data_IF_898984017023
#
_entry.id   IF_898984017023
#
_cell.length_a   1.000
_cell.length_b   1.000
_cell.length_c   1.000
_cell.angle_alpha   90.00
_cell.angle_beta   90.00
_cell.angle_gamma   90.00
#
_symmetry.space_group_name_H-M   'P 1'
#
loop_
_entity.id
_entity.type
_entity.pdbx_description
1 polymer ?
#
# COMPACT_ATOMS: atom_id res chain seq x y z
N UNK A 1 3.85 -29.72 -4.74
CA UNK A 1 4.35 -29.40 -3.72
C UNK A 1 4.50 -27.85 -3.28
N UNK A 2 3.90 -27.31 -2.30
CA UNK A 2 4.03 -26.15 -2.32
C UNK A 2 5.25 -25.89 -1.58
N UNK A 3 6.40 -24.81 -2.31
CA UNK A 3 7.72 -24.59 -1.24
C UNK A 3 7.48 -24.14 -0.03
N UNK A 4 8.32 -24.95 0.84
CA UNK A 4 8.49 -25.00 2.46
C UNK A 4 8.70 -23.06 3.05
N UNK A 5 9.15 -22.38 2.00
CA UNK A 5 8.80 -20.76 2.15
C UNK A 5 7.82 -20.06 2.17
N UNK A 6 7.17 -20.82 1.09
CA UNK A 6 5.69 -20.25 1.05
C UNK A 6 4.62 -20.25 2.21
N UNK A 7 4.86 -21.34 2.61
CA UNK A 7 3.87 -21.96 3.69
C UNK A 7 4.60 -21.39 4.95
N UNK A 8 5.82 -21.35 5.19
CA UNK A 8 5.94 -20.45 5.95
C UNK A 8 6.01 -18.66 6.60
N UNK A 9 5.73 -18.44 4.92
CA UNK A 9 5.40 -16.51 5.46
C UNK A 9 4.01 -16.76 5.50
N UNK A 10 2.93 -17.68 5.17
CA UNK A 10 1.55 -17.89 5.77
C UNK A 10 1.87 -17.73 7.37
N UNK A 11 2.52 -17.65 7.73
CA UNK A 11 2.26 -17.80 9.33
C UNK A 11 2.80 -17.02 10.11
N UNK A 12 3.35 -15.73 9.29
CA UNK A 12 3.93 -14.90 9.87
C UNK A 12 2.60 -14.01 10.35
N UNK A 13 3.24 -14.05 11.84
CA UNK A 13 2.40 -12.44 12.86
C UNK A 13 3.38 -11.07 12.58
N UNK A 14 2.26 -10.16 12.25
CA UNK A 14 3.45 -8.57 12.00
C UNK A 14 2.38 -7.63 13.22
N UNK A 15 2.84 -8.02 14.86
CA UNK A 15 1.69 -7.11 15.42
C UNK A 15 0.27 -7.65 15.11
N UNK A 16 -0.62 -7.06 15.02
CA UNK A 16 -2.01 -7.44 15.63
C UNK A 16 -2.18 -8.33 13.56
N UNK A 17 -1.54 -8.44 12.84
CA UNK A 17 -1.82 -8.21 11.13
C UNK A 17 -1.23 -9.85 11.41
N UNK A 18 -2.43 -10.67 10.16
CA UNK A 18 -1.67 -11.66 9.69
C UNK A 18 -1.49 -11.72 8.54
N UNK A 19 0.15 -11.85 8.21
CA UNK A 19 0.87 -11.83 6.50
C UNK A 19 -0.28 -12.93 5.87
N UNK A 20 -0.75 -12.76 4.54
CA UNK A 20 -0.84 -13.36 3.58
C UNK A 20 -0.15 -13.74 2.51
N UNK A 21 0.56 -12.54 2.04
CA UNK A 21 1.78 -12.62 0.66
C UNK A 21 2.76 -11.59 0.95
N UNK A 22 3.19 -11.57 0.08
CA UNK A 22 3.89 -10.27 -0.52
C UNK A 22 3.42 -9.95 -1.59
N UNK A 23 3.23 -8.27 -2.10
CA UNK A 23 2.76 -7.57 -3.18
C UNK A 23 3.57 -7.59 -3.82
N UNK A 24 4.37 -6.00 -3.24
CA UNK A 24 5.39 -5.59 -3.77
C UNK A 24 6.75 -5.04 -2.83
N UNK A 25 7.21 -4.56 -3.76
CA UNK A 25 8.70 -4.44 -2.97
C UNK A 25 10.04 -3.24 -3.57
N UNK A 26 9.36 -1.97 -2.54
CA UNK A 26 10.42 -1.00 -3.33
C UNK A 26 12.06 -1.21 -2.58
N UNK A 27 12.78 0.03 -2.86
CA UNK A 27 13.95 0.13 -2.01
C UNK A 27 13.96 0.55 -0.99
N UNK A 28 12.70 0.76 -0.07
CA UNK A 28 12.76 1.29 1.04
C UNK A 28 11.85 0.83 2.24
N UNK A 29 10.93 0.10 1.42
CA UNK A 29 9.79 -0.82 1.86
C UNK A 29 9.27 -1.48 0.92
N UNK A 30 8.52 -2.95 1.77
CA UNK A 30 8.14 -4.13 1.45
C UNK A 30 5.95 -3.62 1.75
N UNK A 31 5.34 -4.55 1.00
CA UNK A 31 4.05 -4.37 0.61
C UNK A 31 3.18 -5.75 0.65
N UNK A 32 2.70 -5.97 2.01
CA UNK A 32 2.04 -6.86 2.33
C UNK A 32 0.51 -7.20 2.00
N UNK A 33 -0.16 -7.99 1.39
CA UNK A 33 -1.65 -8.34 1.74
C UNK A 33 -1.70 -9.09 2.85
N UNK A 34 -2.49 -8.35 4.14
CA UNK A 34 -2.67 -8.86 5.16
C UNK A 34 -4.03 -9.21 5.75
N UNK A 35 -4.37 -9.89 6.77
CA UNK A 35 -5.68 -9.78 7.32
C UNK A 35 -5.82 -9.57 8.66
N UNK A 36 -6.69 -8.94 9.40
CA UNK A 36 -6.96 -8.49 11.06
C UNK A 36 -8.51 -8.86 11.39
N UNK A 37 -8.08 -9.95 12.71
CA UNK A 37 -9.66 -10.32 13.15
C UNK A 37 -9.97 -10.03 14.22
N UNK A 38 -10.99 -9.50 13.67
CA UNK A 38 -12.40 -8.49 14.87
C UNK A 38 -12.88 -10.01 15.79
N UNK A 39 -13.34 -8.60 16.08
CA UNK A 39 -14.81 -9.28 17.71
C UNK A 39 -15.16 -10.26 16.56
N UNK A 40 -15.92 -11.95 16.92
CA UNK A 40 -16.93 -12.59 16.18
C UNK A 40 -16.44 -13.35 15.28
N UNK A 41 -14.92 -13.20 14.93
CA UNK A 41 -14.14 -13.50 13.96
C UNK A 41 -14.47 -12.78 12.36
N UNK A 42 -14.44 -11.66 12.18
CA UNK A 42 -14.64 -10.65 12.04
C UNK A 42 -13.71 -10.35 11.05
N UNK A 43 -13.41 -10.73 9.91
CA UNK A 43 -12.01 -10.55 8.85
C UNK A 43 -12.11 -9.60 8.19
N UNK A 44 -10.59 -8.34 8.12
CA UNK A 44 -10.61 -7.49 7.20
C UNK A 44 -9.10 -7.67 6.57
N UNK A 45 -9.18 -7.45 4.95
CA UNK A 45 -8.34 -7.65 4.80
C UNK A 45 -7.74 -5.99 3.45
N UNK A 46 -6.22 -6.10 4.07
CA UNK A 46 -5.30 -5.02 3.90
C UNK A 46 -4.08 -4.93 3.15
N UNK A 47 -3.76 -4.09 2.98
CA UNK A 47 -2.35 -3.34 2.09
C UNK A 47 -1.30 -3.07 3.21
N UNK A 48 -0.40 -3.47 3.85
CA UNK A 48 0.48 -3.09 5.01
C UNK A 48 1.92 -2.72 4.08
N UNK A 49 2.43 -1.42 4.55
CA UNK A 49 4.16 -1.51 3.77
C UNK A 49 4.35 -1.25 5.18
N UNK A 50 5.44 -1.96 5.00
CA UNK A 50 6.45 -1.99 5.72
C UNK A 50 7.97 -1.55 5.55
N UNK A 51 8.48 -0.45 6.54
CA UNK A 51 9.92 0.06 6.07
C UNK A 51 11.02 -1.17 6.27
N UNK A 52 12.16 -1.22 5.24
CA UNK A 52 12.94 -2.43 4.99
C UNK A 52 13.94 -2.39 6.46
N UNK A 53 14.76 -2.99 7.07
CA UNK A 53 15.30 -2.51 7.80
C UNK A 53 16.70 -2.25 8.03
N UNK A 54 17.20 -2.28 6.11
CA UNK A 54 18.45 -0.93 6.07
C UNK A 54 17.64 0.12 5.85
N UNK A 55 16.59 0.79 5.84
CA UNK A 55 16.32 1.37 5.73
C UNK A 55 15.64 2.65 6.75
N UNK A 56 15.48 1.35 7.52
CA UNK A 56 15.12 1.67 8.49
C UNK A 56 16.50 2.67 10.08
N UNK A 57 17.57 2.20 9.17
CA UNK A 57 19.04 3.05 10.10
C UNK A 57 19.51 4.25 9.36
N UNK A 58 18.61 4.30 8.27
CA UNK A 58 18.47 5.74 7.92
C UNK A 58 17.33 6.63 7.70
N UNK A 59 17.97 7.72 9.05
CA UNK A 59 16.69 8.68 9.58
C UNK A 59 16.05 9.56 8.76
N UNK A 60 16.90 10.13 7.79
CA UNK A 60 15.82 10.58 6.64
C UNK A 60 14.54 9.64 5.83
N UNK A 61 14.91 8.22 5.62
CA UNK A 61 13.81 7.49 5.06
C UNK A 61 12.66 7.46 6.31
N UNK A 62 13.26 7.32 7.55
CA UNK A 62 12.04 7.54 8.18
C UNK A 62 11.17 8.63 8.35
N UNK A 63 11.96 9.92 8.54
CA UNK A 63 11.04 10.98 8.67
C UNK A 63 10.43 11.09 7.42
N UNK A 64 11.09 10.64 5.48
CA UNK A 64 10.22 11.03 4.88
C UNK A 64 8.69 9.59 4.75
N UNK A 65 9.49 8.50 5.53
CA UNK A 65 7.75 7.68 6.21
C UNK A 65 6.92 7.95 6.91
N UNK A 66 7.30 8.61 7.51
CA UNK A 66 6.64 9.40 8.84
C UNK A 66 5.63 10.58 8.34
N UNK A 67 6.11 11.34 7.46
CA UNK A 67 5.06 12.54 6.44
C UNK A 67 4.78 12.19 5.77
N UNK A 68 4.90 10.85 5.11
CA UNK A 68 4.14 10.22 4.12
C UNK A 68 3.03 9.84 4.68
N UNK A 69 2.93 9.54 5.89
CA UNK A 69 1.99 8.58 6.88
C UNK A 69 1.04 9.67 7.39
N UNK A 70 1.51 10.82 7.70
CA UNK A 70 0.91 11.83 8.54
C UNK A 70 -0.37 12.66 7.30
N UNK A 71 0.29 12.75 6.29
CA UNK A 71 -0.75 13.41 5.01
C UNK A 71 -1.54 12.53 4.69
N UNK A 72 -1.02 11.04 4.49
CA UNK A 72 -2.00 10.03 3.57
C UNK A 72 -3.00 9.60 4.96
N UNK A 73 -3.02 9.94 6.00
CA UNK A 73 -4.02 9.48 7.30
C UNK A 73 -5.41 10.34 6.69
N UNK A 74 -4.89 11.82 6.64
CA UNK A 74 -5.90 13.04 6.60
C UNK A 74 -6.55 12.72 5.15
N UNK A 75 -6.04 12.37 4.45
CA UNK A 75 -6.57 12.44 2.83
C UNK A 75 -7.66 11.14 2.70
N UNK A 76 -9.47 11.58 2.57
CA UNK A 76 -10.60 10.33 2.30
C UNK A 76 -10.78 10.90 1.02
N UNK A 77 -10.62 10.54 -0.14
CA UNK A 77 -11.18 10.67 -1.70
C UNK A 77 -11.29 9.31 -2.42
N UNK A 78 -12.16 9.16 -3.38
CA UNK A 78 -12.36 7.69 -4.17
C UNK A 78 -10.99 7.46 -4.97
N UNK A 79 -10.36 8.48 -5.02
CA UNK A 79 -9.21 8.21 -6.08
C UNK A 79 -7.73 8.31 -5.24
N UNK A 80 -7.75 8.51 -4.31
CA UNK A 80 -6.97 8.10 -3.30
C UNK A 80 -6.69 7.48 -2.51
N UNK A 81 -5.61 5.92 -1.84
CA UNK A 81 -5.51 5.14 -1.28
C UNK A 81 -5.84 5.50 -0.06
N UNK A 82 -7.14 5.15 0.56
CA UNK A 82 -7.24 4.97 2.24
C UNK A 82 -6.28 4.82 3.12
N UNK A 83 -5.33 5.38 3.88
CA UNK A 83 -5.11 5.07 5.22
C UNK A 83 -5.78 4.65 6.54
N UNK A 84 -5.70 3.17 6.96
CA UNK A 84 -6.40 2.82 8.13
C UNK A 84 -5.30 3.16 9.90
N UNK A 85 -3.88 2.78 9.25
CA UNK A 85 -3.58 2.97 10.23
C UNK A 85 -2.35 2.96 10.17
N UNK A 86 -1.49 3.59 11.64
CA UNK A 86 0.15 4.32 10.97
C UNK A 86 0.83 3.96 12.54
N UNK A 87 1.62 2.89 12.36
CA UNK A 87 2.42 3.02 14.04
C UNK A 87 3.69 1.46 13.83
N UNK A 88 3.99 1.19 15.28
CA UNK A 88 5.15 0.67 15.62
C UNK A 88 4.68 -1.17 15.49
N UNK A 89 4.98 -1.72 15.74
CA UNK A 89 4.93 -3.15 15.44
C UNK A 89 6.16 -3.86 15.04
N UNK A 90 6.85 -4.87 16.26
CA UNK A 90 8.09 -5.87 15.91
C UNK A 90 9.28 -5.12 16.00
N UNK A 91 9.14 -3.74 16.32
CA UNK A 91 10.48 -2.63 16.15
C UNK A 91 10.22 -1.83 15.03
N UNK A 92 9.56 -2.14 14.19
CA UNK A 92 9.29 -1.71 12.52
C UNK A 92 7.97 -0.76 12.34
N UNK A 93 8.50 0.23 12.05
CA UNK A 93 7.15 1.23 11.36
C UNK A 93 6.39 0.09 10.24
N UNK A 94 5.26 0.71 10.10
CA UNK A 94 4.44 0.35 8.90
C UNK A 94 2.75 1.52 8.93
N UNK A 95 2.24 0.89 7.62
CA UNK A 95 1.62 2.25 7.61
C UNK A 95 0.20 0.49 6.38
N UNK A 96 -0.92 0.70 7.56
CA UNK A 96 -1.84 -0.09 6.97
C UNK A 96 -2.70 0.50 6.32
N UNK A 97 -3.28 -0.24 5.04
CA UNK A 97 -4.07 0.92 4.06
C UNK A 97 -5.09 -0.15 3.33
N UNK A 98 -6.00 0.39 2.85
CA UNK A 98 -6.84 -0.10 1.63
C UNK A 98 -5.84 -1.20 0.73
N UNK A 99 -6.46 -2.41 0.11
CA UNK A 99 -6.25 -3.17 -0.88
C UNK A 99 -6.85 -2.92 -1.86
N UNK A 100 -5.86 -2.23 -2.86
CA UNK A 100 -6.50 -2.38 -4.12
C UNK A 100 -6.10 -3.31 -4.89
N UNK A 101 -7.49 -4.50 -5.34
CA UNK A 101 -7.23 -5.46 -6.06
C UNK A 101 -7.28 -5.00 -7.44
N UNK A 102 -6.17 -5.26 -8.52
CA UNK A 102 -6.31 -5.13 -9.72
C UNK A 102 -4.66 -4.56 -10.14
N UNK A 103 -4.49 -3.85 -10.66
CA UNK A 103 -3.14 -3.67 -11.45
C UNK A 103 -2.85 -2.01 -11.65
N UNK A 104 -1.63 -1.55 -11.62
CA UNK A 104 -1.20 -0.31 -12.26
C UNK A 104 -1.48 0.37 -13.91
N UNK A 105 -1.56 0.88 -14.06
CA UNK A 105 -2.02 1.01 -15.28
C UNK A 105 -0.66 0.76 -16.59
N UNK A 106 0.75 0.38 -16.28
CA UNK A 106 1.50 -0.38 -17.06
C UNK A 106 1.31 -1.30 -17.10
N UNK A 107 1.27 -2.43 -16.33
CA UNK A 107 1.36 -3.85 -16.23
C UNK A 107 -0.35 -4.00 -17.00
N UNK A 108 -1.46 -3.23 -16.39
CA UNK A 108 -2.52 -3.29 -17.57
C UNK A 108 -2.14 -2.82 -19.24
N UNK A 109 -1.28 -2.08 -19.63
CA UNK A 109 -1.33 -1.20 -21.04
C UNK A 109 -0.05 -2.72 -21.21
N UNK A 110 0.82 -3.00 -21.23
CA UNK A 110 1.57 -4.20 -21.27
C UNK A 110 1.32 -5.66 -21.62
N UNK A 111 -0.21 -5.99 -20.51
CA UNK A 111 -0.84 -6.88 -20.89
C UNK A 111 -2.06 -6.82 -21.55
N UNK A 112 -2.63 -5.92 -21.91
CA UNK A 112 -3.62 -5.67 -23.34
C UNK A 112 -3.08 -5.71 -24.46
N UNK A 113 -1.81 -5.93 -24.65
CA UNK A 113 -0.57 -5.53 -26.01
C UNK A 113 -0.79 -4.57 -26.33
N UNK A 114 -0.80 -3.20 -25.39
CA UNK A 114 -1.24 -1.77 -25.95
C UNK A 114 0.06 -0.92 -26.12
N UNK A 115 0.77 -0.66 -26.97
CA UNK A 115 2.22 0.04 -26.97
C UNK A 115 2.00 1.73 -26.66
N UNK A 116 0.12 1.67 -26.31
CA UNK A 116 0.00 3.44 -26.38
C UNK A 116 -0.91 3.12 -25.59
N UNK A 117 -1.44 4.18 -24.71
CA UNK A 117 -2.86 4.08 -24.06
C UNK A 117 -3.56 4.90 -24.95
N UNK A 118 -5.31 4.33 -25.17
CA UNK A 118 -5.80 4.61 -26.08
C UNK A 118 -6.31 6.19 -25.46
N UNK A 119 -6.82 7.51 -26.20
CA UNK A 119 -6.78 8.66 -25.88
C UNK A 119 -8.18 8.92 -24.89
N UNK A 120 -8.71 7.79 -25.16
CA UNK A 120 -10.32 8.50 -24.26
C UNK A 120 -9.47 7.70 -22.95
N UNK A 121 -9.22 6.76 -22.86
CA UNK A 121 -8.68 6.13 -21.79
C UNK A 121 -7.27 6.79 -20.81
N UNK A 122 -6.71 7.22 -21.35
CA UNK A 122 -5.83 8.11 -20.90
C UNK A 122 -6.34 9.56 -19.85
N UNK A 123 -7.11 10.20 -21.11
CA UNK A 123 -8.26 11.49 -20.39
C UNK A 123 -8.95 10.99 -19.20
N UNK A 124 -9.71 9.90 -19.33
CA UNK A 124 -10.49 9.67 -18.25
C UNK A 124 -9.59 9.50 -16.87
N UNK A 125 -8.16 8.44 -17.01
CA UNK A 125 -7.46 8.44 -16.11
C UNK A 125 -7.27 9.70 -15.62
N UNK A 126 -6.12 10.18 -16.31
CA UNK A 126 -6.11 11.78 -15.98
C UNK A 126 -6.50 13.02 -15.15
N UNK A 127 -7.70 12.75 -15.99
CA UNK A 127 -9.00 13.40 -14.58
C UNK A 127 -9.28 13.11 -13.73
N UNK A 128 -9.17 11.62 -13.44
CA UNK A 128 -9.21 10.50 -11.94
C UNK A 128 -8.06 11.42 -11.23
N UNK A 129 -7.02 10.97 -11.72
CA UNK A 129 -5.36 11.54 -10.87
C UNK A 129 -5.69 13.12 -10.65
N UNK A 130 -6.25 13.84 -11.31
CA UNK A 130 -6.17 15.42 -11.29
C UNK A 130 -7.47 15.76 -10.07
N UNK A 131 -8.59 15.13 -10.23
CA UNK A 131 -8.96 15.27 -9.32
C UNK A 131 -8.65 14.73 -7.73
N UNK A 132 -8.01 13.79 -7.70
CA UNK A 132 -7.72 13.30 -6.38
C UNK A 132 -6.17 14.27 -5.97
N UNK A 133 -5.61 14.70 -6.95
CA UNK A 133 -4.82 15.88 -6.43
C UNK A 133 -5.16 17.08 -5.95
N UNK A 134 -5.96 18.07 -6.86
CA UNK A 134 -6.59 18.68 -6.58
C UNK A 134 -7.16 18.68 -4.86
N UNK A 135 -8.16 17.18 -4.95
CA UNK A 135 -8.56 17.12 -3.26
C UNK A 135 -7.30 17.38 -2.12
N UNK A 136 -5.97 16.97 -2.46
CA UNK A 136 -5.10 16.58 -1.52
C UNK A 136 -4.25 18.03 -1.09
N UNK A 137 -4.12 18.90 -2.57
CA UNK A 137 -3.66 19.88 -2.57
C UNK A 137 -4.24 20.98 -1.56
N UNK A 138 -5.79 21.03 -1.36
CA UNK A 138 -6.52 21.76 -0.54
C UNK A 138 -6.66 21.35 0.47
N UNK A 139 -6.20 19.72 0.93
CA UNK A 139 -6.48 19.90 2.22
C UNK A 139 -4.72 19.66 3.28
N UNK A 140 -4.04 20.11 2.29
CA UNK A 140 -2.84 20.36 2.69
C UNK A 140 -1.84 21.72 3.27
N UNK A 141 -2.73 22.75 2.48
CA UNK A 141 -2.44 24.41 2.93
C UNK A 141 -3.74 25.20 3.74
#
# INVERSE_FOLDING_TARGET
>A
MIPSAAVEALRERFGKYHVLEKIAQGGMAEVYKVKTVGIAGFEKIQALKRILPHSAREGRFIRSFIDEARIAVELTHRNIVQVFDFGKADGELFLAMELIEGRDLRTALVQAGQARCPIPVAAYVLGEVAAGLDYAHRKTD
#
